data_IF_624285334273
#
_entry.id   IF_624285334273
#
_cell.length_a   1.000
_cell.length_b   1.000
_cell.length_c   1.000
_cell.angle_alpha   90.00
_cell.angle_beta   90.00
_cell.angle_gamma   90.00
#
_symmetry.space_group_name_H-M   'P 1'
#
loop_
_entity.id
_entity.type
_entity.pdbx_description
1 polymer ?
#
# COMPACT_ATOMS: atom_id res chain seq x y z
N UNK A 1 -8.85 -27.60 0.27
CA UNK A 1 -7.87 -26.89 0.06
C UNK A 1 -7.80 -25.89 -1.27
N UNK A 2 -7.05 -26.55 -2.40
CA UNK A 2 -7.09 -26.12 -3.67
C UNK A 2 -8.51 -25.32 -4.30
N UNK A 3 -9.74 -25.60 -4.03
CA UNK A 3 -11.07 -24.89 -4.50
C UNK A 3 -10.85 -23.77 -3.16
N UNK A 4 -11.44 -23.87 -1.92
CA UNK A 4 -11.11 -22.49 -0.99
C UNK A 4 -9.78 -21.45 -1.39
N UNK A 5 -8.75 -22.22 -2.36
CA UNK A 5 -7.63 -21.33 -2.19
C UNK A 5 -7.74 -20.52 -3.50
N UNK A 6 -8.97 -21.13 -4.54
CA UNK A 6 -9.30 -20.59 -5.80
C UNK A 6 -10.48 -19.83 -5.45
N UNK A 7 -11.76 -19.44 -4.90
CA UNK A 7 -12.98 -19.08 -4.20
C UNK A 7 -12.42 -17.72 -3.82
N UNK A 8 -10.99 -17.63 -2.89
CA UNK A 8 -10.50 -16.43 -2.16
C UNK A 8 -9.67 -16.04 -2.77
N UNK A 9 -8.89 -16.11 -4.88
CA UNK A 9 -7.79 -15.44 -5.23
C UNK A 9 -6.33 -15.84 -4.90
N UNK A 10 -6.21 -17.10 -3.61
CA UNK A 10 -4.64 -17.15 -3.40
C UNK A 10 -4.17 -18.24 -4.69
N UNK A 11 -3.21 -17.88 -4.98
CA UNK A 11 -2.75 -18.55 -5.99
C UNK A 11 -1.61 -19.70 -5.07
N UNK A 12 -2.32 -20.46 -4.66
CA UNK A 12 -1.46 -21.79 -3.65
C UNK A 12 -0.82 -22.99 -4.82
N UNK A 13 0.20 -23.15 -4.53
CA UNK A 13 0.95 -24.37 -4.37
C UNK A 13 0.94 -25.71 -4.19
N UNK A 14 0.91 -26.16 -3.96
CA UNK A 14 0.71 -27.80 -3.30
C UNK A 14 1.81 -27.98 -3.36
N UNK A 15 2.45 -29.08 -2.02
CA UNK A 15 3.69 -29.99 -2.67
C UNK A 15 3.06 -31.42 -2.74
N UNK A 16 4.47 -32.04 -3.24
CA UNK A 16 3.42 -33.57 -4.23
C UNK A 16 3.78 -34.47 -3.15
N UNK A 17 3.79 -34.22 -2.13
CA UNK A 17 4.31 -35.58 -0.86
C UNK A 17 5.01 -36.71 -1.09
N UNK A 18 6.11 -36.16 -1.48
CA UNK A 18 7.03 -37.55 -1.80
C UNK A 18 7.51 -37.66 -0.38
N UNK A 19 8.42 -38.26 -0.37
CA UNK A 19 9.37 -38.84 0.83
C UNK A 19 10.02 -38.24 1.56
N UNK A 20 10.44 -37.35 1.19
CA UNK A 20 11.51 -36.26 1.80
C UNK A 20 10.46 -35.26 2.46
N UNK A 21 9.26 -34.70 1.41
CA UNK A 21 8.54 -33.95 1.85
C UNK A 21 7.67 -34.83 3.07
N UNK A 22 7.03 -35.96 3.03
CA UNK A 22 6.26 -36.76 4.18
C UNK A 22 7.38 -36.81 5.14
N UNK A 23 8.63 -36.82 5.33
CA UNK A 23 9.39 -36.72 6.07
C UNK A 23 9.39 -35.66 7.52
N UNK A 24 9.09 -34.06 6.83
CA UNK A 24 9.26 -32.82 7.36
C UNK A 24 7.22 -32.73 7.45
N UNK A 25 6.62 -33.36 6.80
CA UNK A 25 5.59 -32.97 7.34
C UNK A 25 4.70 -33.64 8.66
N UNK A 26 5.49 -33.50 9.61
CA UNK A 26 4.89 -33.81 10.99
C UNK A 26 4.61 -33.17 12.14
N UNK A 27 4.16 -33.49 13.32
CA UNK A 27 3.77 -32.02 13.73
C UNK A 27 4.26 -31.81 14.52
N UNK A 28 5.30 -31.66 14.66
CA UNK A 28 6.79 -31.34 15.21
C UNK A 28 7.27 -30.10 14.57
N UNK A 29 7.41 -30.44 13.26
CA UNK A 29 7.50 -29.46 12.18
C UNK A 29 6.76 -28.59 11.90
N UNK A 30 5.43 -28.95 11.45
CA UNK A 30 4.14 -28.25 11.05
C UNK A 30 4.07 -27.17 12.34
N UNK A 31 4.27 -27.29 13.40
CA UNK A 31 3.87 -26.48 14.43
C UNK A 31 5.82 -26.16 15.03
N UNK A 32 7.00 -26.27 14.29
CA UNK A 32 7.59 -25.49 14.96
C UNK A 32 8.00 -24.17 14.54
N UNK A 33 8.67 -23.67 15.19
CA UNK A 33 9.18 -22.30 14.88
C UNK A 33 10.06 -21.72 14.07
N UNK A 34 10.89 -23.09 13.97
CA UNK A 34 11.72 -22.88 12.63
C UNK A 34 11.35 -23.50 11.41
N UNK A 35 11.36 -22.18 10.46
CA UNK A 35 10.77 -22.79 8.77
C UNK A 35 11.94 -23.25 8.39
N UNK A 36 12.97 -24.15 8.56
CA UNK A 36 14.39 -23.67 7.62
C UNK A 36 14.08 -25.28 7.17
N UNK A 37 13.64 -26.72 7.63
CA UNK A 37 13.11 -27.70 6.84
C UNK A 37 12.09 -27.72 5.76
N UNK A 38 10.67 -26.90 6.28
CA UNK A 38 9.72 -26.43 4.85
C UNK A 38 10.03 -25.31 4.17
N UNK A 39 11.16 -24.50 4.22
CA UNK A 39 11.90 -23.80 2.73
C UNK A 39 12.56 -24.44 1.98
N UNK A 40 13.67 -25.56 2.63
CA UNK A 40 14.34 -26.22 1.71
C UNK A 40 13.62 -27.13 0.80
N UNK A 41 12.37 -27.36 1.15
CA UNK A 41 10.79 -28.20 0.38
C UNK A 41 9.97 -27.46 -0.48
N UNK A 42 10.11 -25.92 0.03
CA UNK A 42 9.28 -25.14 -0.74
C UNK A 42 10.37 -24.24 -1.83
N UNK A 43 11.80 -24.45 -1.77
CA UNK A 43 12.48 -24.26 -2.84
C UNK A 43 11.69 -24.46 -4.59
N UNK A 44 12.02 -25.45 -4.64
CA UNK A 44 11.33 -26.64 -5.37
C UNK A 44 10.10 -25.82 -6.13
N UNK A 45 9.50 -25.00 -5.62
CA UNK A 45 7.65 -24.70 -5.37
C UNK A 45 7.58 -22.96 -5.80
N UNK A 46 9.05 -22.40 -5.74
CA UNK A 46 9.66 -20.91 -5.89
C UNK A 46 8.33 -20.15 -5.39
N UNK A 47 8.10 -20.77 -4.22
CA UNK A 47 7.22 -19.80 -3.32
C UNK A 47 7.79 -18.59 -2.55
N UNK A 48 6.85 -17.65 -2.94
CA UNK A 48 7.05 -16.33 -2.05
C UNK A 48 6.98 -16.18 -0.32
N UNK A 49 5.64 -17.24 0.01
CA UNK A 49 5.27 -17.81 1.54
C UNK A 49 4.99 -18.84 1.43
N UNK A 50 5.32 -19.44 2.69
CA UNK A 50 5.30 -20.87 3.05
C UNK A 50 3.82 -21.10 4.03
N UNK A 51 3.11 -21.74 4.19
CA UNK A 51 2.04 -21.85 4.96
C UNK A 51 1.80 -23.08 5.37
N UNK A 52 2.23 -23.43 6.38
CA UNK A 52 1.94 -24.90 6.97
C UNK A 52 0.50 -25.27 8.11
N UNK A 53 0.14 -26.14 7.65
CA UNK A 53 -1.33 -26.74 8.77
C UNK A 53 -1.00 -27.53 8.77
N UNK A 54 -1.25 -27.90 10.53
CA UNK A 54 -1.55 -28.90 10.86
C UNK A 54 -2.96 -29.11 11.36
N UNK A 55 -3.47 -30.21 10.80
CA UNK A 55 -4.89 -30.51 10.51
C UNK A 55 -5.14 -31.99 11.86
N UNK A 56 -5.88 -31.86 12.57
CA UNK A 56 -6.57 -33.25 13.81
C UNK A 56 -7.90 -33.65 13.60
N UNK A 57 -8.36 -34.57 13.68
CA UNK A 57 -9.76 -34.75 13.94
C UNK A 57 -10.47 -34.98 15.70
N UNK A 58 -11.26 -34.14 16.11
CA UNK A 58 -11.46 -34.58 17.78
C UNK A 58 -12.49 -34.58 18.08
N UNK A 59 -13.35 -35.24 18.30
CA UNK A 59 -14.54 -35.53 18.29
C UNK A 59 -15.51 -35.03 17.20
N UNK A 60 -15.55 -35.48 16.24
CA UNK A 60 -16.28 -35.19 15.32
C UNK A 60 -15.83 -33.56 14.20
N UNK A 61 -15.25 -33.13 15.23
CA UNK A 61 -14.79 -31.84 14.57
C UNK A 61 -12.88 -31.65 14.11
N UNK A 62 -12.98 -30.98 12.65
CA UNK A 62 -11.51 -31.13 12.64
C UNK A 62 -11.07 -29.70 13.07
N UNK A 63 -10.04 -29.51 13.66
CA UNK A 63 -9.25 -28.81 14.04
C UNK A 63 -7.93 -28.46 13.65
N UNK A 64 -7.68 -26.93 13.50
CA UNK A 64 -6.10 -26.92 12.13
C UNK A 64 -5.29 -25.67 12.75
N UNK A 65 -4.03 -26.17 13.24
CA UNK A 65 -3.35 -25.05 13.63
C UNK A 65 -2.69 -24.80 12.34
N UNK A 66 -2.28 -23.38 12.10
CA UNK A 66 -1.46 -22.85 11.03
C UNK A 66 -0.28 -21.93 11.36
N UNK A 67 0.64 -21.89 10.78
CA UNK A 67 1.72 -21.18 10.51
C UNK A 67 1.87 -20.61 8.62
N UNK A 68 2.55 -19.18 9.15
CA UNK A 68 2.44 -18.14 7.71
C UNK A 68 3.92 -17.66 8.04
N UNK A 69 4.73 -18.26 7.01
CA UNK A 69 5.93 -17.37 7.27
C UNK A 69 5.85 -16.89 5.51
N UNK A 70 6.33 -15.07 5.37
CA UNK A 70 6.16 -14.25 4.00
C UNK A 70 7.52 -13.31 4.25
N UNK A 71 9.02 -13.51 3.98
CA UNK A 71 9.69 -12.70 4.12
C UNK A 71 10.23 -13.01 5.74
N UNK A 72 10.41 -11.54 6.76
CA UNK A 72 10.41 -11.49 8.07
C UNK A 72 9.07 -12.11 8.69
N UNK A 73 8.30 -12.16 8.05
CA UNK A 73 6.46 -12.07 9.18
C UNK A 73 6.48 -13.76 9.25
N UNK A 74 5.90 -13.61 10.14
CA UNK A 74 5.87 -14.75 10.97
C UNK A 74 3.93 -14.69 11.54
N UNK A 75 3.00 -15.13 10.64
CA UNK A 75 1.78 -15.25 11.49
C UNK A 75 1.67 -16.82 11.62
N UNK A 76 0.32 -17.01 12.71
CA UNK A 76 0.06 -18.00 13.02
C UNK A 76 -1.45 -17.84 13.86
N UNK A 77 -2.58 -19.05 13.72
CA UNK A 77 -3.41 -19.12 14.20
C UNK A 77 -4.20 -20.48 14.52
N UNK A 78 -5.58 -20.90 14.80
CA UNK A 78 -6.16 -21.83 14.47
C UNK A 78 -7.32 -21.67 14.23
N UNK A 79 -8.68 -22.57 13.47
CA UNK A 79 -9.06 -22.65 13.05
C UNK A 79 -9.75 -24.02 13.01
N UNK A 80 -11.44 -24.35 13.45
CA UNK A 80 -12.25 -25.46 13.35
C UNK A 80 -13.00 -25.65 11.76
N UNK A 81 -13.31 -26.37 11.79
CA UNK A 81 -14.60 -27.01 10.55
C UNK A 81 -15.15 -28.28 11.56
N UNK A 82 -16.34 -28.47 10.80
CA UNK A 82 -17.45 -29.48 10.86
C UNK A 82 -16.86 -30.99 9.58
N UNK A 83 -15.96 -30.33 8.75
CA UNK A 83 -15.51 -31.42 7.62
C UNK A 83 -14.13 -30.84 7.55
N UNK A 84 -13.03 -31.95 6.83
CA UNK A 84 -11.81 -31.21 6.51
C UNK A 84 -11.58 -30.46 5.63
N UNK A 85 -12.81 -30.18 4.55
CA UNK A 85 -13.12 -28.72 3.29
C UNK A 85 -13.41 -27.64 4.11
N UNK A 86 -14.18 -27.42 5.15
CA UNK A 86 -14.79 -26.54 5.90
C UNK A 86 -13.66 -25.80 7.19
N UNK A 87 -12.62 -26.91 7.33
CA UNK A 87 -11.50 -26.08 8.17
C UNK A 87 -10.42 -26.15 6.93
N UNK A 88 -10.21 -26.18 5.95
CA UNK A 88 -9.37 -25.96 4.70
C UNK A 88 -9.55 -24.21 4.59
N UNK A 89 -11.23 -24.18 4.58
CA UNK A 89 -12.09 -22.70 4.09
C UNK A 89 -11.64 -22.43 5.39
N UNK A 90 -11.71 -22.10 6.64
CA UNK A 90 -11.56 -21.23 7.43
C UNK A 90 -10.06 -21.01 7.90
N UNK A 91 -9.27 -21.71 7.34
CA UNK A 91 -7.94 -21.79 7.64
C UNK A 91 -7.08 -20.34 6.77
N UNK A 92 -8.11 -20.93 5.28
CA UNK A 92 -7.51 -19.61 4.61
C UNK A 92 -8.42 -18.65 4.75
N UNK A 93 -9.13 -18.09 4.97
CA UNK A 93 -10.41 -17.10 5.43
C UNK A 93 -8.87 -16.60 6.42
N UNK A 94 -8.85 -16.99 7.23
CA UNK A 94 -8.19 -16.57 8.37
C UNK A 94 -6.91 -16.09 8.24
N UNK A 95 -5.87 -16.96 7.24
CA UNK A 95 -4.77 -16.21 6.31
C UNK A 95 -5.05 -14.86 5.78
N UNK A 96 -6.14 -15.00 4.97
CA UNK A 96 -6.31 -13.93 3.61
C UNK A 96 -7.02 -12.55 4.78
N UNK A 97 -7.34 -13.03 5.56
CA UNK A 97 -7.66 -11.54 7.15
C UNK A 97 -6.41 -10.96 7.35
N UNK A 98 -5.61 -11.91 7.84
CA UNK A 98 -4.41 -11.75 8.16
C UNK A 98 -3.30 -10.96 7.19
N UNK A 99 -3.15 -11.24 6.17
CA UNK A 99 -2.57 -10.94 4.96
C UNK A 99 -3.62 -9.67 4.16
N UNK A 100 -4.69 -9.18 4.34
CA UNK A 100 -5.63 -8.50 4.21
C UNK A 100 -5.30 -6.92 4.67
N UNK A 101 -4.66 -6.63 5.71
CA UNK A 101 -3.64 -5.20 6.00
C UNK A 101 -2.92 -4.95 4.79
N UNK A 102 -2.36 -5.97 4.26
CA UNK A 102 -1.16 -6.01 3.69
C UNK A 102 -0.72 -6.05 2.54
N UNK A 103 -1.78 -6.74 1.46
CA UNK A 103 -2.08 -6.87 0.26
C UNK A 103 -3.94 -6.82 -0.04
N UNK A 104 -4.41 -5.96 0.84
CA UNK A 104 -5.48 -5.24 0.26
C UNK A 104 -4.52 -4.23 0.13
N UNK A 105 -4.40 -3.75 -1.50
CA UNK A 105 -4.37 -2.94 -2.45
C UNK A 105 -5.93 -2.19 -2.24
N UNK A 106 -5.77 -1.00 -1.54
CA UNK A 106 -7.12 -0.13 -2.00
C UNK A 106 -7.26 -0.15 -3.11
N UNK A 107 -8.04 -0.06 -3.93
CA UNK A 107 -7.95 0.55 -5.13
C UNK A 107 -8.01 1.86 -5.16
N UNK A 108 -5.95 1.90 -5.75
CA UNK A 108 -5.39 3.60 -4.85
C UNK A 108 -4.43 2.97 -3.91
N UNK A 109 -3.93 1.71 -3.28
CA UNK A 109 -2.98 1.66 -2.41
C UNK A 109 -1.39 0.88 -3.12
N UNK A 110 -1.05 1.23 -4.24
CA UNK A 110 -0.14 1.48 -4.70
C UNK A 110 0.88 2.44 -3.37
N UNK A 111 1.98 2.26 -2.90
CA UNK A 111 2.35 3.62 -2.06
C UNK A 111 2.65 5.00 -3.68
N UNK A 112 1.45 5.74 -3.44
CA UNK A 112 1.30 6.15 -4.88
C UNK A 112 1.96 7.42 -4.64
N UNK A 113 2.92 7.73 -5.31
CA UNK A 113 3.55 8.20 -5.26
C UNK A 113 3.03 9.71 -6.09
N UNK A 114 2.88 11.15 -5.65
CA UNK A 114 2.06 11.91 -5.85
C UNK A 114 2.92 12.54 -7.01
N UNK A 115 3.06 12.83 -8.24
CA UNK A 115 3.36 13.95 -9.30
C UNK A 115 3.04 14.99 -9.35
N UNK A 116 3.17 16.49 -9.02
CA UNK A 116 3.01 17.66 -9.87
C UNK A 116 3.61 17.95 -10.88
N UNK A 117 2.90 18.15 -12.06
CA UNK A 117 3.55 18.78 -12.81
C UNK A 117 3.13 20.21 -13.76
N UNK A 118 3.67 21.63 -13.57
CA UNK A 118 3.08 23.03 -14.05
C UNK A 118 3.67 22.69 -15.13
N UNK A 119 3.01 23.63 -16.22
CA UNK A 119 3.04 24.04 -17.31
C UNK A 119 2.29 23.26 -18.25
N UNK A 120 1.22 22.42 -17.86
CA UNK A 120 0.40 21.97 -18.68
C UNK A 120 -0.29 22.22 -19.64
N UNK A 121 -0.09 21.51 -20.92
CA UNK A 121 -1.26 21.71 -21.98
C UNK A 121 -1.86 20.43 -22.49
N UNK A 122 -2.62 20.56 -23.32
CA UNK A 122 -4.05 19.46 -23.82
C UNK A 122 -2.77 18.73 -24.32
N UNK A 123 -2.04 18.80 -25.34
CA UNK A 123 -0.62 17.82 -25.78
C UNK A 123 0.12 17.28 -24.79
N UNK A 124 0.83 17.84 -24.03
CA UNK A 124 1.46 17.62 -23.14
C UNK A 124 0.92 16.51 -21.81
N UNK A 125 -0.33 16.64 -21.57
CA UNK A 125 -1.30 15.63 -20.41
C UNK A 125 -1.46 14.18 -21.38
N UNK A 126 -1.81 14.37 -23.15
CA UNK A 126 -1.84 13.00 -23.67
C UNK A 126 -0.54 12.60 -23.42
N UNK A 127 0.44 13.17 -24.21
CA UNK A 127 1.97 12.44 -23.67
C UNK A 127 2.33 11.52 -22.84
N UNK A 128 2.34 12.92 -21.45
CA UNK A 128 2.21 12.35 -19.83
C UNK A 128 1.70 11.37 -19.79
N UNK A 129 0.17 11.02 -20.05
CA UNK A 129 -0.92 9.75 -19.57
C UNK A 129 -0.10 8.28 -20.13
N UNK A 130 0.32 8.51 -21.92
CA UNK A 130 0.87 7.49 -22.63
C UNK A 130 2.66 7.20 -21.42
N UNK A 131 3.37 8.26 -21.10
CA UNK A 131 4.71 7.78 -20.55
C UNK A 131 3.82 7.16 -18.86
N UNK A 132 2.79 7.50 -18.40
CA UNK A 132 2.60 7.15 -17.26
C UNK A 132 1.79 5.99 -17.07
N UNK A 133 1.45 5.22 -18.35
CA UNK A 133 0.65 4.05 -18.35
C UNK A 133 1.61 2.65 -17.99
N UNK A 134 2.31 2.52 -18.29
CA UNK A 134 3.26 1.20 -16.95
C UNK A 134 3.33 1.67 -15.39
N UNK A 135 2.89 2.76 -15.22
CA UNK A 135 2.91 2.97 -13.59
C UNK A 135 1.32 3.10 -13.29
N UNK A 136 0.71 3.01 -13.92
CA UNK A 136 -0.93 2.93 -13.86
C UNK A 136 -1.41 4.11 -13.16
N UNK A 137 -1.26 4.99 -13.88
CA UNK A 137 -2.14 6.66 -13.72
C UNK A 137 -2.97 6.92 -13.67
N UNK A 138 -3.36 7.90 -12.62
CA UNK A 138 -4.22 8.43 -11.84
C UNK A 138 -4.56 9.88 -11.72
N UNK A 139 -5.23 10.71 -11.92
CA UNK A 139 -5.55 11.77 -12.08
C UNK A 139 -6.36 12.16 -10.81
N UNK A 140 -5.89 12.81 -9.88
CA UNK A 140 -5.46 13.62 -8.90
C UNK A 140 -6.21 14.73 -8.76
N UNK A 141 -5.71 15.68 -9.03
CA UNK A 141 -6.06 16.88 -9.14
C UNK A 141 -5.74 17.92 -10.36
N UNK A 142 -6.30 18.90 -10.68
CA UNK A 142 -6.28 19.86 -11.77
C UNK A 142 -6.58 21.51 -11.57
N UNK A 143 -5.90 22.03 -10.98
CA UNK A 143 -5.91 23.40 -10.79
C UNK A 143 -4.82 24.45 -12.02
N UNK A 144 -5.71 24.94 -12.94
CA UNK A 144 -5.24 25.85 -14.01
C UNK A 144 -4.12 25.21 -15.05
N UNK A 145 -2.78 25.38 -14.75
CA UNK A 145 -1.87 24.80 -15.45
C UNK A 145 -0.97 23.74 -14.79
N UNK A 146 -1.33 23.32 -13.00
CA UNK A 146 -0.74 22.67 -12.28
C UNK A 146 -1.90 20.90 -12.73
N UNK A 147 -1.18 20.07 -12.47
CA UNK A 147 -1.99 18.82 -12.49
C UNK A 147 -0.96 18.20 -11.81
N UNK A 148 -1.74 17.24 -10.86
CA UNK A 148 -1.62 15.99 -9.56
C UNK A 148 -1.89 15.26 -10.04
N UNK A 149 -0.90 14.24 -10.38
CA UNK A 149 -1.39 12.50 -10.97
C UNK A 149 -0.50 11.46 -9.55
N UNK A 150 -1.56 10.84 -9.15
CA UNK A 150 -1.18 9.36 -8.55
C UNK A 150 -0.42 8.65 -9.11
N UNK A 151 0.71 7.92 -9.00
CA UNK A 151 0.95 7.18 -9.54
C UNK A 151 1.92 5.51 -8.98
N UNK A 152 2.20 4.44 -9.36
CA UNK A 152 3.00 3.42 -8.56
C UNK A 152 3.80 2.74 -9.20
N UNK A 153 4.81 2.74 -8.30
CA UNK A 153 5.99 2.42 -8.72
C UNK A 153 7.46 2.77 -8.13
N UNK A 154 8.78 2.56 -8.51
CA UNK A 154 9.84 2.81 -8.09
C UNK A 154 10.12 4.56 -8.39
N UNK A 155 10.39 5.44 -7.80
CA UNK A 155 10.95 6.67 -7.34
C UNK A 155 11.78 6.77 -8.71
N UNK A 156 13.14 6.41 -8.88
CA UNK A 156 14.14 6.08 -9.43
C UNK A 156 13.68 6.23 -10.82
N UNK A 157 13.50 5.30 -11.47
CA UNK A 157 12.43 4.62 -12.91
C UNK A 157 11.72 5.93 -12.95
N UNK A 158 10.56 6.38 -12.31
CA UNK A 158 9.89 7.35 -12.79
C UNK A 158 10.75 8.69 -13.35
N UNK A 159 11.59 9.25 -12.22
CA UNK A 159 12.68 10.34 -12.60
C UNK A 159 13.52 10.04 -13.44
N UNK A 160 13.84 8.84 -14.02
CA UNK A 160 14.37 8.78 -14.97
C UNK A 160 13.49 8.97 -16.48
N UNK A 161 12.62 7.95 -16.65
CA UNK A 161 11.44 8.32 -17.79
C UNK A 161 11.05 9.66 -17.46
N UNK A 162 10.93 10.57 -16.57
CA UNK A 162 10.23 11.77 -16.61
C UNK A 162 11.10 12.87 -17.11
N UNK A 163 12.88 12.61 -16.86
CA UNK A 163 13.81 13.72 -17.48
C UNK A 163 14.43 12.86 -19.18
N UNK A 164 13.69 12.21 -19.37
CA UNK A 164 13.80 11.97 -20.73
C UNK A 164 12.63 12.41 -21.93
N UNK A 165 11.69 12.37 -20.73
CA UNK A 165 10.20 13.13 -21.62
C UNK A 165 11.00 15.11 -21.68
N UNK A 166 12.07 15.04 -21.00
CA UNK A 166 12.09 16.99 -20.97
C UNK A 166 12.01 17.62 -19.12
N UNK A 167 11.48 16.99 -18.74
CA UNK A 167 10.78 17.41 -17.62
C UNK A 167 11.49 17.70 -16.35
N UNK A 168 11.64 18.61 -15.48
CA UNK A 168 12.61 19.13 -15.03
C UNK A 168 12.19 18.81 -13.69
N UNK A 169 13.41 17.95 -12.84
CA UNK A 169 12.14 18.27 -11.48
C UNK A 169 12.92 19.45 -10.31
N UNK A 170 12.24 20.08 -9.73
CA UNK A 170 11.90 20.96 -9.05
C UNK A 170 11.76 20.77 -7.57
N UNK A 171 12.85 21.14 -6.80
CA UNK A 171 12.75 20.96 -4.76
C UNK A 171 11.95 21.47 -4.89
N UNK A 172 11.38 20.61 -3.88
CA UNK A 172 9.91 21.31 -3.20
C UNK A 172 9.81 22.39 -2.37
N UNK A 173 10.90 23.08 -2.29
CA UNK A 173 11.03 24.43 -1.67
C UNK A 173 11.02 25.07 -2.66
N UNK A 174 11.22 24.97 -3.69
CA UNK A 174 10.94 26.75 -4.71
C UNK A 174 9.75 26.14 -5.23
N UNK A 175 8.71 24.63 -5.02
CA UNK A 175 7.60 24.38 -5.87
C UNK A 175 6.69 24.62 -5.04
N UNK A 176 6.93 25.33 -3.46
CA UNK A 176 6.12 25.93 -2.41
C UNK A 176 6.49 27.35 -2.59
N UNK A 177 7.39 28.10 -2.99
CA UNK A 177 7.82 29.46 -3.01
C UNK A 177 6.91 29.59 -4.55
N UNK A 178 6.86 29.07 -5.55
CA UNK A 178 5.95 29.14 -6.56
C UNK A 178 4.90 29.79 -5.95
N UNK A 179 4.09 28.86 -5.12
CA UNK A 179 2.20 28.47 -4.78
C UNK A 179 2.41 30.29 -3.66
N UNK A 180 3.36 31.08 -2.96
CA UNK A 180 3.03 31.84 -2.25
C UNK A 180 2.33 32.94 -2.97
N UNK A 181 0.93 33.29 -2.72
CA UNK A 181 0.63 34.94 -3.81
C UNK A 181 1.09 36.01 -3.18
N UNK A 182 1.58 37.21 -4.27
CA UNK A 182 2.07 38.25 -3.78
C UNK A 182 2.01 38.83 -2.40
N UNK A 183 3.44 38.90 -1.66
CA UNK A 183 3.10 39.42 -0.67
C UNK A 183 2.62 40.65 -1.01
N UNK A 184 1.60 40.95 0.17
CA UNK A 184 0.55 42.64 0.44
C UNK A 184 1.78 43.20 0.23
N UNK A 185 1.57 44.61 -0.15
CA UNK A 185 2.72 45.88 -0.22
C UNK A 185 2.67 45.90 1.31
N UNK A 186 4.05 46.63 2.17
CA UNK A 186 4.03 47.41 3.28
C UNK A 186 3.67 48.49 2.98
N UNK A 187 2.50 48.87 3.87
CA UNK A 187 2.39 50.66 3.90
C UNK A 187 2.15 50.34 5.69
N UNK A 188 3.48 51.49 5.68
CA UNK A 188 3.67 51.95 7.31
C UNK A 188 2.73 53.40 7.23
N UNK A 189 1.92 53.41 8.29
CA UNK A 189 1.25 54.72 9.14
C UNK A 189 0.62 53.78 10.64
N UNK A 190 0.97 54.15 11.74
CA UNK A 190 0.06 54.54 12.77
C UNK A 190 -0.25 56.16 12.38
N UNK A 191 -1.26 56.72 13.05
CA UNK A 191 -1.31 56.30 14.34
C UNK A 191 -2.93 57.22 15.14
N UNK A 192 -3.42 56.42 16.31
CA UNK A 192 -4.03 57.14 17.49
C UNK A 192 -5.26 56.65 18.01
N UNK A 193 -5.26 56.41 19.00
CA UNK A 193 -6.70 55.70 19.32
C UNK A 193 -7.76 57.10 20.09
N UNK A 194 -8.88 57.24 21.02
CA UNK A 194 -9.56 55.54 21.07
C UNK A 194 -10.92 55.82 21.60
N UNK A 195 -11.67 54.68 21.75
CA UNK A 195 -12.74 54.46 22.85
C UNK A 195 -14.23 53.76 22.56
N UNK A 196 -14.69 52.44 23.78
CA UNK A 196 -15.86 51.68 24.05
C UNK A 196 -16.74 50.83 23.01
N UNK A 197 -17.13 50.04 23.46
CA UNK A 197 -18.21 49.76 23.40
C UNK A 197 -18.48 47.80 23.22
N UNK A 198 -19.26 47.03 23.54
CA UNK A 198 -19.44 45.94 22.80
C UNK A 198 -18.89 44.67 22.67
N UNK A 199 -18.72 43.89 23.83
CA UNK A 199 -18.38 42.67 23.69
C UNK A 199 -18.95 41.87 22.78
N UNK A 200 -18.40 41.08 21.53
CA UNK A 200 -18.98 40.19 20.45
C UNK A 200 -18.18 38.93 21.01
N UNK A 201 -18.37 38.23 21.19
CA UNK A 201 -17.83 36.72 20.96
C UNK A 201 -17.13 36.25 20.32
N UNK A 202 -15.67 35.78 20.16
CA UNK A 202 -15.20 35.42 19.11
C UNK A 202 -15.40 34.32 18.97
N UNK A 203 -16.18 34.27 17.48
CA UNK A 203 -16.28 32.83 16.37
C UNK A 203 -14.69 32.16 16.68
N UNK A 204 -14.51 31.02 16.23
CA UNK A 204 -13.59 29.76 16.11
C UNK A 204 -12.67 30.14 15.31
N UNK A 205 -11.55 30.58 14.76
CA UNK A 205 -10.74 29.99 14.01
C UNK A 205 -11.18 28.65 13.07
N UNK A 206 -10.66 28.88 12.06
CA UNK A 206 -10.68 27.54 11.20
C UNK A 206 -9.66 26.81 11.44
N UNK A 207 -10.18 25.84 12.29
CA UNK A 207 -8.69 24.59 12.69
C UNK A 207 -7.67 24.46 11.54
N UNK A 208 -6.70 24.13 11.73
CA UNK A 208 -5.69 24.12 10.86
C UNK A 208 -5.67 22.79 10.38
N UNK A 209 -6.32 22.47 8.41
CA UNK A 209 -6.69 21.28 8.28
C UNK A 209 -5.27 20.94 8.69
N UNK A 210 -5.69 19.60 9.12
CA UNK A 210 -4.48 18.78 9.49
C UNK A 210 -4.24 17.81 7.99
N UNK A 211 -3.44 18.42 7.20
CA UNK A 211 -2.73 18.06 6.09
C UNK A 211 -2.50 16.35 6.03
N UNK A 212 -3.14 15.59 5.62
CA UNK A 212 -3.00 14.37 5.87
C UNK A 212 -1.39 13.75 5.29
N UNK A 213 -0.72 13.23 5.98
CA UNK A 213 1.06 12.63 6.35
C UNK A 213 1.00 12.61 4.90
N UNK A 214 2.50 13.39 4.54
CA UNK A 214 2.81 13.19 3.08
C UNK A 214 2.92 11.90 2.56
N UNK A 215 2.57 11.34 1.26
CA UNK A 215 2.85 10.86 0.14
C UNK A 215 3.88 11.70 -0.13
N UNK A 216 5.09 10.73 -0.64
CA UNK A 216 5.94 11.36 -1.52
C UNK A 216 5.49 11.76 -2.64
N UNK A 217 5.83 13.13 -2.36
CA UNK A 217 5.58 14.38 -3.55
C UNK A 217 6.67 14.70 -4.20
N UNK A 218 6.64 14.58 -5.52
CA UNK A 218 7.35 15.17 -6.78
C UNK A 218 6.87 16.05 -6.99
N UNK A 219 7.70 17.24 -7.32
CA UNK A 219 7.64 18.26 -8.51
C UNK A 219 8.29 18.36 -9.34
N UNK A 220 7.90 18.29 -10.94
CA UNK A 220 8.23 18.68 -11.94
C UNK A 220 7.62 19.80 -12.49
N UNK A 221 8.89 20.69 -13.59
CA UNK A 221 8.48 21.36 -14.66
C UNK A 221 8.59 21.32 -15.80
N UNK A 222 7.38 20.94 -17.38
CA UNK A 222 7.88 21.16 -18.43
C UNK A 222 9.20 21.84 -19.02
#
# INVERSE_FOLDING_TARGET
>A
MRQAAQHRGLPLRLPLADLSEQGIGNAKTLEGTDPAPLKEASERYGADAILAVHAREDGGQWQGKWRLWLGDQREQGSATGATSEALADAVLLSVSERLAPRFVAKPGASTGMLIQVQGMTLERYAQLLQLLEPFGVRLSSVEGDKVVFEVSGSTDQLRSQLSLAKLQEVPAAEAAATATPPAAPVDATAPVAPANGAAAVPAPAPAPMIVPASAPQLYFRW
#
